data_IF_524502871309
#
_entry.id   IF_524502871309
#
_cell.length_a   1.000
_cell.length_b   1.000
_cell.length_c   1.000
_cell.angle_alpha   90.00
_cell.angle_beta   90.00
_cell.angle_gamma   90.00
#
_symmetry.space_group_name_H-M   'P 1'
#
loop_
_entity.id
_entity.type
_entity.pdbx_description
1 polymer ?
#
# COMPACT_ATOMS: atom_id res chain seq x y z
N UNK A 1 17.22 27.02 10.85
CA UNK A 1 17.13 25.89 11.18
C UNK A 1 15.62 24.84 10.93
N UNK A 2 15.58 25.22 9.66
CA UNK A 2 14.52 23.83 8.94
C UNK A 2 14.95 23.60 7.67
N UNK A 3 16.18 23.08 7.24
CA UNK A 3 16.78 23.19 6.45
C UNK A 3 17.31 22.15 6.13
N UNK A 4 17.20 20.50 6.14
CA UNK A 4 17.72 19.38 6.23
C UNK A 4 16.72 18.47 5.87
N UNK A 5 16.41 17.90 5.04
CA UNK A 5 15.71 16.21 4.74
C UNK A 5 15.07 16.48 3.23
N UNK A 6 15.87 17.06 2.19
CA UNK A 6 16.07 17.16 1.20
C UNK A 6 16.57 16.65 0.09
N UNK A 7 17.68 16.65 0.22
CA UNK A 7 19.52 16.20 -0.66
C UNK A 7 20.02 14.59 -0.19
N UNK A 8 20.02 14.28 -1.07
CA UNK A 8 20.69 12.90 -1.23
C UNK A 8 19.78 11.93 -1.25
N UNK A 9 19.55 11.65 -2.73
CA UNK A 9 20.20 10.60 -3.51
C UNK A 9 20.14 11.09 -4.73
N UNK A 10 21.09 11.94 -5.52
CA UNK A 10 21.62 11.33 -6.91
C UNK A 10 23.21 10.87 -7.04
N UNK A 11 23.38 9.93 -6.55
CA UNK A 11 24.78 8.94 -7.03
C UNK A 11 24.50 7.24 -7.71
N UNK A 12 24.88 6.93 -8.49
CA UNK A 12 25.41 5.57 -9.19
C UNK A 12 24.02 5.04 -9.83
N UNK A 13 23.64 5.07 -11.04
CA UNK A 13 23.86 3.81 -11.58
C UNK A 13 24.68 2.59 -11.76
N UNK A 14 24.26 1.96 -11.43
CA UNK A 14 25.22 0.48 -11.73
C UNK A 14 24.12 -0.89 -11.97
N UNK A 15 24.22 -0.70 -13.23
CA UNK A 15 23.16 -2.25 -13.75
C UNK A 15 23.30 -3.34 -13.13
N UNK A 16 22.34 -3.94 -12.61
CA UNK A 16 22.70 -5.62 -12.42
C UNK A 16 21.53 -6.32 -13.01
N UNK A 17 22.12 -7.17 -13.14
CA UNK A 17 21.50 -8.23 -14.17
C UNK A 17 20.76 -9.30 -13.63
N UNK A 18 19.56 -9.60 -14.14
CA UNK A 18 18.86 -10.66 -13.94
C UNK A 18 18.92 -11.79 -13.02
N UNK A 19 18.67 -12.07 -11.80
CA UNK A 19 18.01 -13.30 -11.50
C UNK A 19 17.02 -13.81 -10.63
N UNK A 20 16.11 -14.44 -11.04
CA UNK A 20 15.02 -14.93 -9.60
C UNK A 20 15.62 -15.53 -8.46
N UNK A 21 16.05 -15.14 -7.63
CA UNK A 21 17.07 -16.06 -6.73
C UNK A 21 15.64 -15.83 -5.04
N UNK A 22 15.35 -16.84 -5.05
CA UNK A 22 14.31 -17.21 -3.68
C UNK A 22 15.35 -16.52 -2.59
N UNK A 23 13.78 -16.22 -1.79
CA UNK A 23 14.73 -15.85 -0.10
C UNK A 23 14.36 -17.08 0.52
N UNK A 24 15.25 -18.02 0.55
CA UNK A 24 15.23 -19.16 1.49
C UNK A 24 16.19 -18.91 2.36
N UNK A 25 15.77 -19.06 4.03
CA UNK A 25 16.80 -19.12 4.76
C UNK A 25 17.10 -20.19 5.04
N UNK A 26 18.78 -20.46 5.19
CA UNK A 26 18.98 -21.53 6.04
C UNK A 26 18.64 -21.82 7.11
N UNK A 27 17.84 -22.94 7.21
CA UNK A 27 18.43 -23.87 8.52
C UNK A 27 17.27 -25.34 8.53
N UNK A 28 18.04 -26.35 7.53
CA UNK A 28 17.69 -27.72 7.53
C UNK A 28 18.48 -28.14 8.58
N UNK A 29 17.52 -27.82 9.83
CA UNK A 29 18.07 -28.65 11.25
C UNK A 29 16.80 -29.51 11.77
N UNK A 30 16.73 -30.75 10.90
CA UNK A 30 16.10 -31.95 11.55
C UNK A 30 15.35 -31.61 12.66
N UNK A 31 14.07 -31.33 11.84
CA UNK A 31 12.64 -31.81 12.47
C UNK A 31 11.84 -32.87 12.57
N UNK A 32 11.54 -33.20 13.66
CA UNK A 32 11.20 -34.86 13.66
C UNK A 32 9.62 -35.09 12.80
N UNK A 33 9.61 -35.44 11.66
CA UNK A 33 8.39 -35.13 10.80
C UNK A 33 6.88 -36.04 11.65
N UNK A 34 6.67 -34.18 11.97
CA UNK A 34 4.93 -34.76 12.12
C UNK A 34 3.98 -35.45 11.53
N UNK A 35 3.07 -36.22 12.25
CA UNK A 35 1.64 -37.65 11.71
C UNK A 35 1.16 -36.63 11.04
N UNK A 36 1.18 -36.85 9.98
CA UNK A 36 0.02 -36.84 8.40
C UNK A 36 -1.20 -36.86 8.90
N UNK A 37 -1.92 -37.50 9.92
CA UNK A 37 -3.33 -38.20 10.11
C UNK A 37 -4.16 -36.98 11.57
N UNK A 38 -3.56 -36.11 11.55
CA UNK A 38 -4.56 -35.04 12.62
C UNK A 38 -5.56 -34.16 10.90
N UNK A 39 -6.34 -34.52 11.65
CA UNK A 39 -7.90 -34.16 10.41
C UNK A 39 -7.98 -33.13 10.83
N UNK A 40 -7.48 -31.82 10.36
CA UNK A 40 -7.44 -30.00 10.73
C UNK A 40 -8.62 -30.16 10.89
N UNK A 41 -9.40 -29.45 12.22
CA UNK A 41 -10.92 -29.00 12.85
C UNK A 41 -10.58 -27.60 12.09
N UNK A 42 -12.26 -27.33 11.49
CA UNK A 42 -12.21 -26.01 10.52
C UNK A 42 -12.00 -25.29 11.95
N UNK A 43 -10.99 -24.36 11.55
CA UNK A 43 -11.18 -23.33 12.26
C UNK A 43 -12.56 -22.19 12.64
N UNK A 44 -12.97 -21.69 13.77
CA UNK A 44 -14.04 -21.43 13.58
C UNK A 44 -14.07 -20.09 13.02
N UNK A 45 -14.97 -19.40 12.66
CA UNK A 45 -14.59 -17.83 12.38
C UNK A 45 -14.81 -16.74 13.64
N UNK A 46 -14.06 -16.26 13.25
CA UNK A 46 -13.94 -15.22 14.59
C UNK A 46 -15.38 -14.37 15.24
N UNK A 47 -15.53 -14.25 13.80
CA UNK A 47 -16.87 -13.29 14.27
C UNK A 47 -17.89 -14.12 15.18
N UNK A 48 -18.76 -15.63 14.57
CA UNK A 48 -18.95 -16.42 14.92
C UNK A 48 -18.78 -16.57 16.45
N UNK A 49 -17.21 -16.97 16.26
CA UNK A 49 -16.62 -17.06 18.46
C UNK A 49 -17.78 -15.62 18.82
N UNK A 50 -17.16 -14.62 18.19
CA UNK A 50 -17.71 -13.11 19.09
C UNK A 50 -19.30 -13.06 19.44
N UNK A 51 -20.22 -13.72 18.33
CA UNK A 51 -21.55 -13.44 18.68
C UNK A 51 -22.06 -14.19 19.36
N UNK A 52 -21.31 -15.74 19.46
CA UNK A 52 -21.80 -16.50 20.52
C UNK A 52 -21.48 -16.15 21.58
N UNK A 53 -20.33 -15.64 22.30
CA UNK A 53 -19.74 -14.91 23.70
C UNK A 53 -20.72 -13.71 24.20
N UNK A 54 -21.18 -13.14 23.08
CA UNK A 54 -22.08 -12.16 23.65
C UNK A 54 -23.46 -12.88 23.88
N UNK A 55 -23.81 -13.70 23.04
CA UNK A 55 -24.88 -14.57 23.73
C UNK A 55 -24.91 -15.14 25.20
N UNK A 56 -24.00 -16.05 25.38
CA UNK A 56 -23.65 -16.26 26.73
C UNK A 56 -23.54 -14.98 27.78
N UNK A 57 -23.11 -13.91 27.32
CA UNK A 57 -22.98 -13.02 28.54
C UNK A 57 -24.41 -12.38 28.19
N UNK A 58 -25.39 -12.64 27.78
CA UNK A 58 -26.87 -12.74 27.47
C UNK A 58 -27.44 -13.24 28.68
N UNK A 59 -26.87 -14.25 28.89
CA UNK A 59 -27.56 -14.95 29.84
C UNK A 59 -28.05 -16.68 29.19
N UNK A 60 -27.39 -16.78 28.02
CA UNK A 60 -27.67 -18.21 27.91
C UNK A 60 -26.70 -19.69 28.17
N UNK A 61 -26.51 -20.35 28.45
CA UNK A 61 -26.40 -21.39 29.09
C UNK A 61 -24.83 -22.05 27.93
N UNK A 62 -23.74 -21.64 28.14
CA UNK A 62 -22.20 -22.57 27.36
C UNK A 62 -22.84 -23.72 26.74
N UNK A 63 -23.64 -24.68 27.30
CA UNK A 63 -24.04 -26.21 26.55
C UNK A 63 -25.52 -25.78 25.71
N UNK A 64 -25.67 -24.59 25.39
CA UNK A 64 -27.29 -24.52 24.59
C UNK A 64 -26.69 -23.84 23.00
N UNK A 65 -25.84 -22.64 23.47
CA UNK A 65 -24.71 -22.15 22.95
C UNK A 65 -23.71 -22.49 21.99
N UNK A 66 -22.87 -23.72 22.76
CA UNK A 66 -22.09 -25.07 21.84
C UNK A 66 -22.62 -26.05 21.03
N UNK A 67 -24.10 -25.82 21.24
CA UNK A 67 -25.22 -26.51 20.55
C UNK A 67 -25.63 -25.61 19.13
N UNK A 68 -25.49 -24.45 19.43
CA UNK A 68 -26.22 -23.67 18.40
C UNK A 68 -25.24 -23.06 17.48
N UNK A 69 -24.22 -23.03 18.21
CA UNK A 69 -23.17 -22.57 17.13
C UNK A 69 -21.91 -23.10 16.47
N UNK A 70 -21.95 -24.92 16.80
CA UNK A 70 -21.27 -26.05 16.57
C UNK A 70 -19.98 -26.00 17.01
N UNK A 71 -19.78 -24.73 18.06
CA UNK A 71 -18.40 -24.37 19.09
C UNK A 71 -18.55 -25.36 20.17
N UNK A 72 -17.22 -25.82 20.20
CA UNK A 72 -16.56 -26.79 21.44
C UNK A 72 -16.92 -26.09 22.57
N UNK A 73 -17.83 -26.30 23.89
CA UNK A 73 -17.60 -25.58 25.22
C UNK A 73 -16.29 -25.03 25.52
N UNK A 74 -15.42 -26.06 25.50
CA UNK A 74 -13.99 -25.51 26.23
C UNK A 74 -13.47 -24.62 25.22
N UNK A 75 -13.95 -24.51 24.07
CA UNK A 75 -13.44 -22.83 23.50
C UNK A 75 -14.10 -21.34 24.16
N UNK A 76 -15.43 -21.71 24.28
CA UNK A 76 -16.05 -20.90 25.41
C UNK A 76 -15.19 -20.62 26.65
N UNK A 77 -15.15 -22.06 27.35
CA UNK A 77 -14.39 -21.66 28.49
C UNK A 77 -13.24 -20.94 28.44
N UNK A 78 -12.05 -21.44 27.21
CA UNK A 78 -10.83 -20.74 27.49
C UNK A 78 -11.20 -19.24 27.07
N UNK A 79 -11.79 -18.76 26.30
CA UNK A 79 -12.10 -17.72 25.98
C UNK A 79 -12.65 -16.54 26.36
N UNK A 80 -13.28 -16.93 27.98
CA UNK A 80 -14.02 -16.62 29.08
C UNK A 80 -12.81 -16.51 30.34
N UNK A 81 -11.82 -17.44 30.02
CA UNK A 81 -10.99 -17.44 31.17
C UNK A 81 -9.59 -16.38 31.41
N UNK A 82 -9.24 -15.48 32.13
CA UNK A 82 -8.47 -14.52 32.42
C UNK A 82 -7.26 -14.73 31.83
N UNK A 83 -6.64 -16.41 31.23
CA UNK A 83 -5.57 -16.42 30.50
C UNK A 83 -5.49 -16.26 29.14
N UNK A 84 -7.10 -15.74 28.70
CA UNK A 84 -7.30 -15.68 26.94
C UNK A 84 -6.67 -14.09 26.52
N UNK A 85 -5.61 -14.02 25.84
CA UNK A 85 -5.36 -12.96 25.49
C UNK A 85 -5.49 -13.30 23.77
N UNK A 86 -6.33 -12.32 23.31
CA UNK A 86 -6.42 -12.49 21.60
C UNK A 86 -5.11 -12.03 21.17
N UNK A 87 -4.49 -13.19 20.75
CA UNK A 87 -3.02 -12.93 19.77
C UNK A 87 -2.89 -12.95 18.49
N UNK A 88 -2.59 -11.99 17.46
CA UNK A 88 -2.82 -11.79 16.37
C UNK A 88 -2.00 -13.07 15.98
N UNK A 89 -2.37 -14.02 15.23
CA UNK A 89 -1.62 -15.27 14.31
C UNK A 89 -0.43 -15.11 13.37
N UNK A 90 0.63 -14.91 14.27
CA UNK A 90 1.53 -14.67 13.00
C UNK A 90 2.80 -14.02 13.69
N UNK A 91 4.20 -13.25 12.75
CA UNK A 91 4.70 -12.81 12.78
C UNK A 91 4.02 -11.02 13.01
N UNK A 92 4.62 -9.98 13.80
CA UNK A 92 3.60 -9.01 14.15
C UNK A 92 4.52 -8.34 12.81
N UNK A 93 3.72 -7.38 11.93
CA UNK A 93 4.42 -6.38 10.84
C UNK A 93 5.31 -5.46 11.43
N UNK A 94 6.89 -5.26 10.30
CA UNK A 94 7.72 -4.30 10.52
C UNK A 94 7.03 -2.99 11.14
N UNK A 95 6.59 -2.53 10.61
CA UNK A 95 5.74 -1.39 11.10
C UNK A 95 4.24 -1.21 11.70
N UNK A 96 4.48 -0.38 12.70
CA UNK A 96 2.70 -0.28 13.61
C UNK A 96 1.90 0.36 12.85
N UNK A 97 0.63 -0.07 13.43
CA UNK A 97 -0.79 0.58 12.51
C UNK A 97 -0.82 1.79 12.34
N UNK A 98 -0.24 2.38 12.71
CA UNK A 98 -0.04 3.90 12.62
C UNK A 98 0.49 4.32 11.55
N UNK A 99 1.83 3.74 11.89
CA UNK A 99 2.98 4.06 10.68
C UNK A 99 1.98 3.38 9.38
N UNK A 100 1.76 2.44 9.15
CA UNK A 100 0.82 2.16 8.22
C UNK A 100 -0.17 2.74 7.35
N UNK A 101 -1.40 3.03 8.20
CA UNK A 101 -2.35 4.36 8.11
C UNK A 101 -1.59 5.35 7.84
N UNK A 102 -0.45 6.46 8.06
CA UNK A 102 0.17 6.95 7.50
C UNK A 102 0.66 6.59 6.41
N UNK A 103 0.95 5.82 5.78
CA UNK A 103 1.37 5.47 4.50
C UNK A 103 0.56 5.21 3.49
N UNK A 104 -1.26 4.62 3.87
CA UNK A 104 -2.16 4.37 3.16
C UNK A 104 -2.84 5.79 2.77
N UNK A 105 -2.79 7.03 4.05
CA UNK A 105 -3.29 7.81 3.59
C UNK A 105 -2.30 8.79 2.61
N UNK A 106 -0.69 9.22 2.66
CA UNK A 106 0.32 9.25 2.04
C UNK A 106 -0.72 9.29 0.49
N UNK A 107 -0.45 8.04 0.33
CA UNK A 107 -0.45 7.38 -1.11
C UNK A 107 -2.27 7.86 -1.66
N UNK A 108 -3.30 8.13 -0.70
CA UNK A 108 -5.12 8.13 -1.07
C UNK A 108 -4.78 9.65 -1.59
N UNK A 109 -4.09 10.65 -1.00
CA UNK A 109 -4.01 12.20 -1.02
C UNK A 109 -3.03 12.38 -2.45
N UNK A 110 -2.10 11.30 -2.85
CA UNK A 110 -0.98 11.62 -3.63
C UNK A 110 -1.87 11.43 -4.35
N UNK A 111 -2.65 10.27 -4.98
CA UNK A 111 -3.44 9.69 -5.86
C UNK A 111 -4.88 10.85 -6.04
N UNK A 112 -5.52 11.32 -5.07
CA UNK A 112 -6.35 12.59 -5.34
C UNK A 112 -6.14 13.71 -6.03
N UNK A 113 -4.33 13.97 -5.55
CA UNK A 113 -4.16 15.18 -6.27
C UNK A 113 -3.08 14.45 -7.70
N UNK A 114 -3.49 13.81 -8.41
CA UNK A 114 -2.46 13.25 -9.79
C UNK A 114 -1.56 12.44 -9.53
N UNK A 115 -1.06 12.35 -8.79
CA UNK A 115 0.72 11.60 -7.83
C UNK A 115 0.74 10.29 -7.77
N UNK A 116 0.26 9.44 -8.47
CA UNK A 116 0.24 8.32 -8.55
C UNK A 116 1.84 7.32 -7.72
N UNK A 117 1.81 6.75 -6.99
CA UNK A 117 2.90 6.12 -6.09
C UNK A 117 2.91 4.34 -6.59
N UNK A 118 4.30 4.15 -7.09
CA UNK A 118 4.75 2.71 -7.42
C UNK A 118 5.00 1.93 -6.32
N UNK A 119 5.08 0.92 -6.35
CA UNK A 119 5.96 -0.28 -5.45
C UNK A 119 7.01 0.47 -5.35
N UNK A 120 7.97 0.42 -5.92
CA UNK A 120 9.16 1.12 -5.39
C UNK A 120 9.29 2.41 -4.45
N UNK A 121 8.13 3.46 -4.81
CA UNK A 121 8.33 4.64 -3.89
C UNK A 121 7.80 4.29 -2.53
N UNK A 122 6.67 3.44 -2.39
CA UNK A 122 6.14 2.86 -1.01
C UNK A 122 7.35 1.94 -0.44
N UNK A 123 7.95 1.16 -0.93
CA UNK A 123 9.36 0.51 -0.24
C UNK A 123 10.54 1.75 0.28
N UNK A 124 10.54 2.62 -0.32
CA UNK A 124 11.02 3.38 -0.10
C UNK A 124 11.10 4.38 0.83
N UNK A 125 9.60 5.22 1.06
CA UNK A 125 8.93 5.74 1.75
C UNK A 125 8.90 4.71 3.29
N UNK A 126 9.08 3.81 3.48
CA UNK A 126 9.81 3.26 4.86
C UNK A 126 10.81 3.82 6.21
N UNK A 127 10.40 3.75 7.14
CA UNK A 127 11.87 4.28 8.16
C UNK A 127 12.95 3.47 7.94
N UNK A 128 13.84 4.06 8.12
CA UNK A 128 15.44 3.73 7.18
C UNK A 128 15.50 2.65 8.58
N UNK A 129 15.10 2.71 9.86
CA UNK A 129 15.11 1.16 10.76
C UNK A 129 14.29 0.01 10.54
N UNK A 130 13.50 0.15 9.39
CA UNK A 130 12.85 -1.11 9.00
C UNK A 130 13.59 -1.17 7.58
N UNK A 131 14.02 -0.41 6.88
CA UNK A 131 15.11 -0.76 5.60
C UNK A 131 16.18 -1.28 6.01
N UNK A 132 16.81 -1.34 7.33
CA UNK A 132 18.09 -2.05 7.30
C UNK A 132 17.72 -3.59 8.02
N UNK A 133 16.71 -4.19 8.19
CA UNK A 133 16.15 -5.36 8.33
C UNK A 133 16.28 -6.30 6.89
N UNK A 134 16.09 -5.56 5.72
CA UNK A 134 15.88 -6.25 4.47
C UNK A 134 17.27 -6.67 3.96
N UNK A 135 17.52 -7.12 2.73
CA UNK A 135 18.44 -7.21 1.96
C UNK A 135 18.55 -6.12 1.39
N UNK A 136 19.91 -5.43 1.12
CA UNK A 136 20.19 -4.32 -0.16
C UNK A 136 19.14 -3.14 0.79
N UNK A 137 18.47 -3.02 2.12
CA UNK A 137 17.99 -1.79 2.47
C UNK A 137 16.66 -1.29 1.96
N UNK A 138 15.99 -2.44 1.79
CA UNK A 138 14.69 -2.16 1.13
C UNK A 138 14.11 -3.30 1.13
N UNK A 139 12.27 -2.72 1.63
CA UNK A 139 11.35 -3.90 1.88
C UNK A 139 11.78 -4.64 0.68
N UNK A 140 11.24 -5.99 0.89
CA UNK A 140 11.54 -7.11 -0.63
C UNK A 140 9.87 -7.51 -1.39
N UNK A 141 9.20 -7.75 -2.11
CA UNK A 141 8.61 -7.85 -3.15
C UNK A 141 6.98 -8.20 -2.38
N UNK A 142 7.74 -9.28 -1.00
CA UNK A 142 6.66 -10.08 -0.32
C UNK A 142 6.28 -8.75 0.92
N UNK A 143 7.06 -8.19 1.30
CA UNK A 143 6.64 -7.10 2.34
C UNK A 143 5.68 -6.33 1.98
N UNK A 144 5.58 -5.87 0.48
CA UNK A 144 4.99 -4.84 -0.25
C UNK A 144 3.51 -5.86 -1.04
N UNK A 145 3.27 -7.28 -1.03
CA UNK A 145 1.99 -7.92 -1.25
C UNK A 145 1.40 -8.31 -0.05
N UNK A 146 1.66 -8.42 1.44
CA UNK A 146 1.23 -8.58 2.12
C UNK A 146 0.85 -7.06 3.22
N UNK A 147 1.32 -5.91 2.75
CA UNK A 147 0.70 -4.37 2.82
C UNK A 147 -0.14 -3.93 2.70
N UNK A 148 -0.14 -4.59 0.62
CA UNK A 148 -1.57 -4.97 -0.23
C UNK A 148 -2.50 -5.60 0.14
N UNK A 149 -2.38 -6.88 0.65
CA UNK A 149 -3.44 -7.90 1.34
C UNK A 149 -3.81 -6.81 2.66
N UNK A 150 -3.32 -6.63 3.96
CA UNK A 150 -3.66 -6.08 5.11
C UNK A 150 -4.49 -4.65 4.61
N UNK A 151 -4.40 -3.66 3.98
CA UNK A 151 -4.78 -2.52 3.29
C UNK A 151 -5.30 -2.39 1.51
N UNK A 152 -6.85 -3.33 1.90
CA UNK A 152 -7.88 -3.67 0.82
C UNK A 152 -8.52 -2.37 0.21
N UNK A 153 -7.82 -1.32 0.86
CA UNK A 153 -8.75 -0.31 0.17
C UNK A 153 -7.36 0.23 -1.26
N UNK A 154 -6.70 -0.52 -1.07
CA UNK A 154 -5.55 -0.29 -2.11
C UNK A 154 -5.75 -1.59 -3.40
N UNK A 155 -5.29 -0.99 -4.51
CA UNK A 155 -4.84 -2.11 -5.65
C UNK A 155 -3.86 -1.67 -6.56
N UNK A 156 -3.55 -3.01 -6.84
CA UNK A 156 -2.29 -2.48 -7.88
C UNK A 156 -2.58 -2.52 -9.08
N UNK A 157 -2.98 -1.31 -10.02
CA UNK A 157 -3.22 -1.54 -10.99
C UNK A 157 -1.90 -0.97 -12.70
N UNK A 158 -2.04 -1.70 -13.72
CA UNK A 158 -0.74 -1.04 -14.83
C UNK A 158 -1.76 -0.06 -15.47
N UNK A 159 -0.94 1.30 -15.55
CA UNK A 159 -1.57 2.16 -16.46
C UNK A 159 -2.04 2.08 -17.12
N UNK A 160 -3.22 2.50 -18.15
CA UNK A 160 -4.31 2.40 -19.00
C UNK A 160 -3.77 3.74 -20.11
N UNK A 161 -2.99 3.35 -21.61
CA UNK A 161 -2.84 4.43 -22.49
C UNK A 161 -4.40 5.27 -22.64
N UNK A 162 -3.81 6.37 -22.77
CA UNK A 162 -5.07 7.41 -23.07
C UNK A 162 -4.83 7.22 -24.56
N UNK A 163 -5.88 6.58 -25.19
CA UNK A 163 -5.83 7.19 -26.51
C UNK A 163 -5.99 8.36 -27.51
N UNK A 164 -5.65 9.00 -28.51
CA UNK A 164 -5.20 10.14 -28.52
C UNK A 164 -6.59 10.85 -28.62
N UNK A 165 -8.06 9.96 -29.04
CA UNK A 165 -9.50 10.78 -28.89
C UNK A 165 -9.97 11.33 -27.90
N UNK A 166 -9.48 10.78 -26.77
CA UNK A 166 -9.31 11.42 -25.42
C UNK A 166 -8.34 11.95 -24.95
N UNK A 167 -7.51 12.74 -25.30
CA UNK A 167 -6.47 13.72 -25.43
C UNK A 167 -7.16 15.28 -26.01
N UNK A 168 -8.30 14.85 -26.54
CA UNK A 168 -9.29 16.10 -27.29
C UNK A 168 -9.81 17.00 -26.04
N UNK A 169 -9.34 17.91 -25.08
CA UNK A 169 -10.04 18.50 -23.95
C UNK A 169 -10.69 19.30 -25.45
N UNK A 170 -11.58 19.97 -24.29
CA UNK A 170 -13.04 20.93 -25.06
C UNK A 170 -12.14 22.41 -24.28
N UNK A 171 -12.57 23.47 -24.59
CA UNK A 171 -11.66 25.00 -23.65
C UNK A 171 -12.32 24.80 -22.33
N UNK A 172 -13.69 24.47 -22.14
CA UNK A 172 -14.35 24.42 -21.23
C UNK A 172 -13.76 23.55 -19.59
N UNK A 173 -12.88 21.90 -20.48
CA UNK A 173 -12.00 21.14 -19.16
C UNK A 173 -11.29 22.08 -18.92
N UNK A 174 -10.43 22.63 -19.96
CA UNK A 174 -9.21 23.24 -19.73
C UNK A 174 -9.39 24.09 -18.57
N UNK A 175 -10.22 25.09 -18.77
CA UNK A 175 -10.53 26.47 -17.88
C UNK A 175 -11.21 26.10 -16.31
N UNK A 176 -12.00 25.03 -16.78
CA UNK A 176 -12.58 23.92 -15.39
C UNK A 176 -11.00 23.49 -13.97
N UNK A 177 -10.35 22.97 -15.30
CA UNK A 177 -9.23 22.62 -14.38
C UNK A 177 -8.12 23.82 -13.89
N UNK A 178 -7.85 24.70 -14.29
CA UNK A 178 -7.13 25.54 -14.01
C UNK A 178 -8.05 26.57 -12.46
N UNK A 179 -9.50 26.71 -12.86
CA UNK A 179 -10.22 26.85 -11.48
C UNK A 179 -10.25 26.20 -10.70
N UNK A 180 -10.35 24.51 -10.79
CA UNK A 180 -9.96 23.66 -9.31
C UNK A 180 -8.77 23.83 -8.55
N UNK A 181 -7.73 24.20 -9.78
CA UNK A 181 -6.53 24.20 -9.02
C UNK A 181 -6.04 25.67 -8.37
N UNK A 182 -7.07 26.64 -8.85
CA UNK A 182 -7.06 27.77 -8.54
C UNK A 182 -7.44 27.95 -6.95
N UNK A 183 -8.92 27.63 -6.70
CA UNK A 183 -9.79 26.94 -5.46
C UNK A 183 -8.66 25.99 -4.60
N UNK A 184 -8.10 25.10 -4.75
CA UNK A 184 -7.11 24.53 -3.65
C UNK A 184 -6.57 25.45 -3.27
N UNK A 185 -5.47 26.03 -4.45
CA UNK A 185 -4.93 26.83 -3.52
C UNK A 185 -4.83 28.04 -2.23
N UNK A 186 -6.20 28.27 -2.87
CA UNK A 186 -6.63 29.47 -2.00
C UNK A 186 -7.38 28.74 -0.69
N UNK A 187 -7.86 27.42 -0.39
CA UNK A 187 -8.53 26.90 0.62
C UNK A 187 -6.99 26.74 1.39
N UNK A 188 -5.95 26.42 0.49
CA UNK A 188 -4.64 25.53 1.20
C UNK A 188 -4.12 27.46 1.45
N UNK A 189 -4.44 28.63 1.69
CA UNK A 189 -3.36 29.53 1.53
C UNK A 189 -2.61 29.74 1.11
N UNK A 190 -2.11 29.60 0.02
CA UNK A 190 -0.76 29.45 -0.68
C UNK A 190 -0.53 29.74 -2.33
N UNK A 191 -1.84 31.01 -2.30
CA UNK A 191 -1.57 31.86 -3.71
C UNK A 191 -0.21 32.25 -3.78
N UNK A 192 0.35 32.66 -2.80
CA UNK A 192 1.60 33.19 -3.49
C UNK A 192 2.62 32.13 -4.33
N UNK A 193 2.23 30.83 -4.30
CA UNK A 193 3.13 30.53 -5.43
C UNK A 193 3.13 30.70 -6.32
N UNK A 194 1.57 31.04 -6.76
CA UNK A 194 1.24 31.65 -8.23
C UNK A 194 2.27 33.00 -8.72
N UNK A 195 2.72 33.39 -7.45
CA UNK A 195 3.27 34.40 -8.31
C UNK A 195 4.80 34.80 -8.45
N UNK A 196 5.20 33.90 -8.10
CA UNK A 196 6.54 33.55 -8.69
C UNK A 196 6.93 32.37 -9.56
N UNK A 197 6.66 32.74 -10.91
CA UNK A 197 7.01 31.90 -11.81
C UNK A 197 8.19 30.63 -12.01
N UNK A 198 9.24 31.04 -11.08
CA UNK A 198 10.57 30.01 -11.00
C UNK A 198 10.19 29.24 -10.16
N UNK A 199 9.13 29.06 -9.12
CA UNK A 199 8.57 27.60 -8.59
C UNK A 199 7.69 26.67 -9.24
N UNK A 200 7.53 27.47 -10.24
CA UNK A 200 6.86 26.34 -11.76
C UNK A 200 7.93 25.80 -12.17
N UNK A 201 8.07 24.56 -11.47
CA UNK A 201 8.75 23.43 -12.78
C UNK A 201 7.94 22.74 -13.33
N UNK A 202 8.19 22.24 -14.73
CA UNK A 202 7.80 21.35 -15.42
C UNK A 202 8.55 20.52 -15.64
N UNK A 203 7.60 19.04 -15.36
CA UNK A 203 8.29 17.86 -15.42
C UNK A 203 7.52 16.98 -15.84
N UNK A 204 7.87 16.24 -17.14
CA UNK A 204 6.96 15.54 -17.46
C UNK A 204 7.63 14.05 -17.50
N UNK A 205 6.85 13.01 -16.55
CA UNK A 205 6.86 11.38 -16.23
C UNK A 205 6.25 10.68 -16.81
N UNK A 206 7.05 10.14 -17.53
CA UNK A 206 5.83 8.73 -18.13
C UNK A 206 6.06 7.91 -17.37
N UNK A 207 5.38 7.17 -16.58
CA UNK A 207 5.26 6.01 -15.56
C UNK A 207 5.04 5.01 -16.21
N UNK A 208 5.85 4.74 -17.24
CA UNK A 208 6.10 3.09 -17.53
C UNK A 208 5.67 2.20 -16.71
N UNK A 209 4.65 1.49 -16.02
CA UNK A 209 4.55 0.17 -15.60
C UNK A 209 2.66 0.12 -14.09
N UNK A 210 3.16 -0.34 -12.96
CA UNK A 210 2.59 -0.82 -12.37
C UNK A 210 2.41 0.31 -11.13
N UNK A 211 1.15 0.90 -10.88
CA UNK A 211 0.54 2.29 -9.95
C UNK A 211 -0.19 1.61 -8.94
N UNK A 212 -0.01 2.02 -8.03
CA UNK A 212 -0.92 1.75 -6.42
C UNK A 212 -2.32 2.84 -6.51
N UNK A 213 -3.49 2.45 -6.18
CA UNK A 213 -4.83 3.06 -6.36
C UNK A 213 -5.61 2.81 -5.44
N UNK A 214 -6.54 3.51 -5.37
CA UNK A 214 -8.13 2.84 -4.75
C UNK A 214 -8.72 1.87 -5.59
N UNK A 215 -9.26 1.04 -4.87
CA UNK A 215 -9.92 -0.34 -4.83
C UNK A 215 -11.55 0.69 -6.02
N UNK A 216 -11.79 0.42 -7.33
CA UNK A 216 -12.90 0.94 -7.90
C UNK A 216 -12.47 1.93 -8.90
N UNK A 217 -11.32 2.73 -8.64
CA UNK A 217 -10.65 3.36 -9.39
C UNK A 217 -10.55 2.88 -11.23
N UNK A 218 -11.46 3.50 -12.06
CA UNK A 218 -11.64 2.44 -13.37
C UNK A 218 -10.62 3.12 -14.02
N UNK A 219 -9.89 4.34 -14.49
CA UNK A 219 -8.91 4.58 -15.04
C UNK A 219 -8.00 5.09 -14.54
N UNK A 220 -6.62 4.90 -14.36
CA UNK A 220 -5.00 5.13 -14.04
C UNK A 220 -4.42 5.69 -15.11
N UNK A 221 -4.53 6.36 -15.96
CA UNK A 221 -3.93 7.34 -17.18
C UNK A 221 -2.59 7.68 -17.22
N UNK A 222 -2.19 7.17 -18.36
CA UNK A 222 -1.10 7.01 -18.93
C UNK A 222 -1.42 7.98 -20.66
N UNK A 223 -0.51 8.59 -20.69
CA UNK A 223 -0.70 9.40 -22.06
C UNK A 223 0.58 8.87 -23.00
N UNK A 224 -0.75 7.84 -24.24
CA UNK A 224 0.07 6.89 -24.92
C UNK A 224 1.15 7.49 -26.30
N UNK A 225 2.21 7.18 -26.27
CA UNK A 225 2.79 8.07 -27.09
C UNK A 225 2.86 6.69 -28.52
N UNK A 226 2.76 6.86 -29.29
CA UNK A 226 2.48 6.23 -30.47
C UNK A 226 3.49 4.84 -30.79
N UNK A 227 3.68 3.56 -30.88
CA UNK A 227 4.29 2.59 -31.38
C UNK A 227 5.38 1.99 -30.08
N UNK A 228 4.49 0.78 -29.91
CA UNK A 228 5.68 -0.39 -29.03
C UNK A 228 6.54 -0.77 -29.14
N UNK A 229 7.29 0.05 -30.07
CA UNK A 229 9.13 -0.51 -30.31
C UNK A 229 9.62 0.51 -29.95
N UNK A 230 10.30 0.59 -28.23
CA UNK A 230 11.53 1.48 -28.29
C UNK A 230 11.00 3.13 -28.37
N UNK A 231 10.30 3.62 -27.19
CA UNK A 231 10.23 5.23 -27.04
C UNK A 231 11.16 5.59 -25.54
N UNK A 232 12.04 5.90 -25.67
CA UNK A 232 12.86 6.60 -24.45
C UNK A 232 11.81 8.17 -24.64
N UNK A 233 11.62 8.61 -23.69
CA UNK A 233 10.79 9.70 -23.67
C UNK A 233 11.60 10.66 -22.13
N UNK A 234 12.49 11.80 -22.33
CA UNK A 234 12.76 12.24 -21.30
C UNK A 234 12.50 13.66 -21.49
N UNK A 235 12.11 14.34 -20.42
CA UNK A 235 11.85 15.69 -20.50
C UNK A 235 12.07 16.39 -19.25
N UNK A 236 12.91 17.19 -18.90
CA UNK A 236 13.38 17.93 -17.56
C UNK A 236 13.06 19.72 -18.30
N UNK A 237 12.43 19.99 -16.84
CA UNK A 237 12.74 21.62 -16.86
C UNK A 237 13.11 22.10 -15.32
N UNK A 238 14.10 22.50 -15.28
CA UNK A 238 14.91 23.09 -13.73
C UNK A 238 15.38 24.28 -13.87
N UNK A 239 14.73 25.97 -12.87
CA UNK A 239 15.73 26.64 -12.84
C UNK A 239 15.71 27.24 -11.69
N UNK A 240 16.29 27.31 -11.13
CA UNK A 240 16.86 28.52 -9.83
C UNK A 240 18.76 28.90 -10.44
N UNK A 241 18.91 30.17 -10.18
CA UNK A 241 19.99 30.44 -10.22
C UNK A 241 20.82 30.10 -9.08
#
# INVERSE_FOLDING_TARGET
>A
MKCAIAIMILSGYHELPGKDMYCSTEKDLNMPKSNKNRKYMKSNDEDTIQKALDVIKAGLPKKIVAKMYSIPRATFQFRLSSKFKKTELGRNTYLTKNEEETLVQWILEGHGKGFLRRKLDVQQSTPTSVQILFKENLPCDHWYQLFLKRHKILTERTLEGVTATSANGSENNIRGWFKEIEDYFKEKGHMEVLNEASRVFNGDVFQLGKVITPVGTKNAYEVELEQAKQNLTVMFSFQVK
#
